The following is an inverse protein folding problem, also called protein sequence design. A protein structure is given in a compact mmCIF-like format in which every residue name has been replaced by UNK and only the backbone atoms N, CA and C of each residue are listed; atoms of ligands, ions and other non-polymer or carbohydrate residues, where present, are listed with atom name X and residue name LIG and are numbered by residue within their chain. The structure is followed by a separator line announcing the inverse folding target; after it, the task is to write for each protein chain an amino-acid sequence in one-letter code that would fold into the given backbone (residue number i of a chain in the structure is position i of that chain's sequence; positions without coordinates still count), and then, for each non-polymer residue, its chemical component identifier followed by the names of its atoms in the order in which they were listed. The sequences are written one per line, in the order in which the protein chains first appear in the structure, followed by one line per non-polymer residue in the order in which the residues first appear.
data_IF_613710775065
#
_entry.id   IF_613710775065
#
_cell.length_a   1.000
_cell.length_b   1.000
_cell.length_c   1.000
_cell.angle_alpha   90.00
_cell.angle_beta   90.00
_cell.angle_gamma   90.00
#
_symmetry.space_group_name_H-M   'P 1'
#
loop_
_entity.id
_entity.type
_entity.pdbx_description
1 polymer ?
#
# COMPACT_ATOMS: atom_id res chain seq x y z
N UNK A 1 -9.32 -8.99 10.61
CA UNK A 1 -9.72 -7.92 11.86
C UNK A 1 -8.93 -7.61 12.72
N UNK A 2 -8.14 -8.64 13.67
CA UNK A 2 -7.98 -8.18 14.76
C UNK A 2 -6.55 -7.13 14.71
N UNK A 3 -5.92 -6.92 13.85
CA UNK A 3 -5.12 -6.00 13.61
C UNK A 3 -5.69 -4.61 13.95
N UNK A 4 -6.99 -4.27 12.65
CA UNK A 4 -7.61 -2.85 12.87
C UNK A 4 -8.02 -2.50 14.77
N UNK A 5 -8.37 -3.70 15.51
CA UNK A 5 -8.90 -3.58 16.80
C UNK A 5 -7.61 -2.79 17.18
N UNK A 6 -6.29 -2.95 17.26
CA UNK A 6 -5.32 -2.91 18.07
C UNK A 6 -4.72 -2.18 17.77
N UNK A 7 -5.45 -1.36 16.62
CA UNK A 7 -5.14 -0.29 15.84
C UNK A 7 -5.90 0.75 16.36
N UNK A 8 -7.19 0.52 16.23
CA UNK A 8 -7.96 1.67 16.51
C UNK A 8 -8.22 1.46 18.22
N UNK A 9 -7.81 0.91 18.89
CA UNK A 9 -7.09 0.45 20.26
C UNK A 9 -5.78 1.92 20.79
N UNK A 10 -5.04 2.20 19.98
CA UNK A 10 -3.89 2.50 20.03
C UNK A 10 -4.44 3.96 19.78
N UNK A 11 -5.03 4.62 18.38
CA UNK A 11 -5.32 5.65 18.07
C UNK A 11 -6.41 6.04 19.20
N UNK A 12 -7.49 5.55 19.66
CA UNK A 12 -8.31 6.02 20.67
C UNK A 12 -7.79 6.09 22.03
N UNK A 13 -6.13 5.55 22.52
CA UNK A 13 -5.18 5.88 23.54
C UNK A 13 -4.79 7.17 23.74
N UNK A 14 -4.17 7.45 22.41
CA UNK A 14 -3.23 8.94 22.38
C UNK A 14 -4.07 9.65 21.87
N UNK A 15 -5.14 9.64 21.55
CA UNK A 15 -6.16 10.81 20.96
C UNK A 15 -5.36 11.74 19.65
N UNK A 16 -4.92 10.62 18.86
CA UNK A 16 -4.44 11.26 17.53
C UNK A 16 -5.67 12.15 16.41
N UNK A 17 -5.49 13.65 16.17
CA UNK A 17 -6.52 14.07 15.91
C UNK A 17 -5.98 14.56 14.39
N UNK A 18 -5.22 14.49 13.93
CA UNK A 18 -4.23 15.17 13.02
C UNK A 18 -3.50 13.94 11.96
N UNK A 19 -4.20 14.16 10.78
CA UNK A 19 -2.94 13.56 9.78
C UNK A 19 -1.35 13.24 9.66
N UNK A 20 -1.17 14.76 10.25
CA UNK A 20 0.70 15.09 9.97
C UNK A 20 1.23 14.12 11.81
N UNK A 21 0.41 13.25 12.03
CA UNK A 21 0.93 12.55 13.88
C UNK A 21 0.46 11.30 12.97
N UNK A 22 0.22 10.81 11.96
CA UNK A 22 0.04 8.95 11.56
C UNK A 22 0.97 8.54 11.49
N UNK A 23 2.40 8.82 11.07
CA UNK A 23 3.97 8.90 10.88
C UNK A 23 4.07 8.32 12.24
N UNK A 24 3.87 9.12 13.03
CA UNK A 24 4.31 9.09 14.84
C UNK A 24 3.38 7.78 15.21
N UNK A 25 2.24 7.95 15.01
CA UNK A 25 1.65 7.05 15.88
C UNK A 25 1.87 5.91 14.97
N UNK A 26 2.01 5.42 14.19
CA UNK A 26 2.96 4.25 13.54
C UNK A 26 3.98 3.42 14.46
N UNK A 27 5.09 4.37 14.50
CA UNK A 27 6.34 3.96 15.44
C UNK A 27 5.56 3.97 16.58
N UNK A 28 5.03 4.36 17.34
CA UNK A 28 4.72 4.33 18.14
C UNK A 28 3.87 2.87 19.05
N UNK A 29 3.25 2.47 17.78
CA UNK A 29 2.57 1.55 17.59
C UNK A 29 3.11 0.20 17.91
N UNK A 30 4.15 0.23 16.94
CA UNK A 30 5.17 -0.99 16.85
C UNK A 30 6.12 -1.21 18.36
N UNK A 31 6.41 -0.18 18.62
CA UNK A 31 7.03 0.11 19.80
C UNK A 31 5.92 -0.53 21.42
N UNK A 32 5.09 -0.46 21.46
CA UNK A 32 4.27 -0.55 22.29
C UNK A 32 3.29 -2.11 21.94
N UNK A 33 3.31 -2.38 20.43
CA UNK A 33 2.47 -3.62 20.38
C UNK A 33 2.50 -4.75 19.28
N UNK A 34 4.26 -3.91 18.69
CA UNK A 34 5.00 -5.07 17.54
C UNK A 34 5.38 -6.14 18.11
N UNK A 35 5.40 -6.52 19.06
CA UNK A 35 5.70 -7.78 20.12
C UNK A 35 4.30 -8.49 20.29
N UNK A 36 3.19 -8.21 20.49
CA UNK A 36 1.65 -8.43 20.79
C UNK A 36 1.72 -8.66 18.95
N UNK A 37 1.87 -7.88 18.04
CA UNK A 37 1.24 -8.36 16.65
C UNK A 37 2.21 -9.10 16.07
N UNK A 38 3.83 -9.50 16.41
CA UNK A 38 4.31 -10.20 15.79
C UNK A 38 3.69 -11.79 16.57
N UNK A 39 3.42 -11.99 17.17
CA UNK A 39 3.01 -12.96 18.20
C UNK A 39 1.85 -13.56 17.71
N UNK A 40 0.77 -12.50 17.10
CA UNK A 40 -0.58 -12.94 16.37
C UNK A 40 -0.44 -13.57 15.24
N UNK A 41 0.84 -13.30 14.66
CA UNK A 41 0.72 -13.46 13.46
C UNK A 41 0.47 -12.70 12.45
N UNK A 42 0.33 -11.06 12.56
CA UNK A 42 -0.76 -10.33 12.16
C UNK A 42 0.63 -9.38 11.53
N UNK A 43 2.13 -9.69 11.42
CA UNK A 43 3.20 -9.39 9.88
C UNK A 43 2.17 -8.91 8.64
N UNK A 44 1.80 -9.26 8.33
CA UNK A 44 1.21 -9.41 6.55
C UNK A 44 -0.02 -8.42 6.65
N UNK A 45 -0.67 -8.25 7.89
CA UNK A 45 -1.67 -7.67 7.54
C UNK A 45 -1.56 -6.00 7.85
N UNK A 46 -0.27 -6.09 8.85
CA UNK A 46 0.05 -4.95 9.28
C UNK A 46 0.94 -4.19 8.03
N UNK A 47 1.62 -4.75 7.02
CA UNK A 47 2.28 -4.49 5.92
C UNK A 47 1.22 -3.85 5.06
N UNK A 48 -0.19 -4.36 4.96
CA UNK A 48 -0.82 -4.17 4.09
C UNK A 48 -1.81 -2.73 4.57
N UNK A 49 -2.09 -2.46 6.02
CA UNK A 49 -2.70 -1.46 6.62
C UNK A 49 -1.80 -0.37 6.19
N UNK A 50 -0.05 0.11 6.73
CA UNK A 50 0.74 0.58 6.15
C UNK A 50 1.07 0.87 4.33
N UNK A 51 0.38 0.00 3.52
CA UNK A 51 0.14 0.59 1.94
C UNK A 51 -0.72 1.25 2.24
N UNK A 52 -1.73 0.64 2.82
CA UNK A 52 -3.48 1.42 2.79
C UNK A 52 -3.31 3.21 2.98
N UNK A 53 -2.29 3.15 4.15
CA UNK A 53 -2.00 4.22 4.82
C UNK A 53 -0.75 5.38 3.47
N UNK A 54 -0.18 4.65 3.11
CA UNK A 54 0.29 5.18 2.00
C UNK A 54 -0.20 5.40 0.58
N UNK A 55 -1.38 4.93 0.26
CA UNK A 55 -2.10 5.17 -0.81
C UNK A 55 -3.13 6.29 -0.18
N UNK A 56 -3.62 6.45 0.81
CA UNK A 56 -4.47 7.83 1.26
C UNK A 56 -3.57 8.83 1.70
N UNK A 57 -2.19 9.30 1.42
CA UNK A 57 -1.49 10.14 1.79
C UNK A 57 -1.26 10.15 3.01
N UNK A 58 -1.44 9.09 3.92
CA UNK A 58 -1.48 9.65 5.67
C UNK A 58 0.06 9.13 5.48
N UNK A 59 1.08 8.41 4.88
CA UNK A 59 2.58 8.04 5.21
C UNK A 59 3.15 8.63 3.85
N UNK A 60 4.42 9.12 3.58
CA UNK A 60 5.04 9.74 2.77
C UNK A 60 5.92 7.96 2.66
N UNK A 61 6.60 8.18 1.48
CA UNK A 61 7.40 6.64 1.16
C UNK A 61 8.70 6.66 2.26
N UNK A 62 9.31 8.33 2.71
CA UNK A 62 10.14 7.59 3.57
C UNK A 62 9.50 7.34 5.06
N UNK A 63 8.23 7.56 5.47
CA UNK A 63 8.07 7.10 6.64
C UNK A 63 7.38 5.53 6.71
N UNK A 64 6.87 5.42 5.58
CA UNK A 64 6.50 3.99 5.58
C UNK A 64 7.89 3.18 5.53
N UNK A 65 8.50 3.52 4.36
CA UNK A 65 10.03 2.59 4.76
C UNK A 65 10.71 2.47 6.05
N UNK A 66 10.37 3.85 6.54
CA UNK A 66 11.26 3.81 8.08
C UNK A 66 10.38 2.47 9.28
N UNK A 67 9.05 2.69 8.73
CA UNK A 67 8.01 1.67 9.59
C UNK A 67 8.49 0.33 9.26
N UNK A 68 8.84 0.00 8.06
CA UNK A 68 8.75 -1.40 7.69
C UNK A 68 9.77 -1.93 7.84
N UNK A 69 11.21 -0.88 8.31
CA UNK A 69 12.60 -1.49 8.35
C UNK A 69 12.36 -1.85 10.00
N UNK A 70 11.62 -0.77 11.05
CA UNK A 70 11.48 -1.31 12.09
C UNK A 70 11.22 -2.89 12.53
N UNK A 71 9.42 -2.73 12.01
CA UNK A 71 9.04 -3.94 11.92
C UNK A 71 10.09 -5.15 11.65
N UNK A 72 10.75 -5.47 10.29
CA UNK A 72 11.43 -6.07 10.22
C UNK A 72 12.62 -6.32 11.11
N UNK A 73 13.21 -5.49 11.86
CA UNK A 73 14.26 -5.73 13.07
C UNK A 73 13.34 -6.22 14.18
N UNK A 74 12.67 -6.26 14.65
CA UNK A 74 11.63 -6.40 15.56
C UNK A 74 11.09 -8.24 15.38
N UNK A 75 10.99 -8.80 14.06
CA UNK A 75 10.70 -10.08 13.51
C UNK A 75 12.62 -10.75 13.09
N UNK A 76 12.93 -9.81 12.90
CA UNK A 76 14.83 -10.75 12.97
C UNK A 76 14.86 -10.93 14.78
N UNK A 77 14.96 -9.99 15.44
CA UNK A 77 15.54 -10.10 17.08
C UNK A 77 14.03 -11.89 17.45
N UNK A 78 12.77 -11.88 16.96
CA UNK A 78 12.17 -12.85 17.40
C UNK A 78 11.91 -13.81 16.65
N UNK A 79 12.90 -14.83 17.29
CA UNK A 79 12.61 -16.17 16.54
C UNK A 79 11.76 -17.00 16.54
N UNK A 80 10.65 -16.98 17.44
CA UNK A 80 9.48 -17.75 17.86
C UNK A 80 8.47 -17.52 17.40
N UNK A 81 8.22 -15.87 17.39
CA UNK A 81 7.26 -15.44 16.32
C UNK A 81 7.79 -16.06 14.75
N UNK A 82 9.29 -15.56 14.33
CA UNK A 82 9.62 -16.20 12.92
C UNK A 82 9.49 -17.49 12.25
N UNK A 83 9.43 -18.37 13.79
CA UNK A 83 8.98 -19.85 13.31
C UNK A 83 7.37 -19.92 13.66
N UNK A 84 6.42 -19.59 14.08
CA UNK A 84 5.00 -19.73 14.35
C UNK A 84 4.69 -19.11 13.23
N UNK A 85 4.78 -17.98 12.07
CA UNK A 85 4.72 -17.87 11.17
C UNK A 85 5.02 -18.36 9.94
N UNK A 86 5.83 -19.86 9.96
CA UNK A 86 6.45 -20.34 8.80
C UNK A 86 5.69 -21.80 9.26
N UNK A 87 5.31 -22.12 10.60
CA UNK A 87 4.30 -23.11 10.68
C UNK A 87 2.93 -23.03 10.33
N UNK A 88 2.58 -21.35 10.64
CA UNK A 88 1.16 -21.35 9.65
C UNK A 88 1.05 -21.06 8.57
N UNK A 89 2.40 -20.69 7.80
CA UNK A 89 1.84 -20.48 6.33
C UNK A 89 2.18 -22.13 5.66
N UNK A 90 2.96 -23.21 6.58
CA UNK A 90 3.38 -24.53 6.52
C UNK A 90 1.67 -25.09 5.87
N UNK A 91 0.84 -24.80 7.28
CA UNK A 91 -0.45 -25.48 7.75
C UNK A 91 -1.81 -25.17 6.58
N UNK A 92 -1.73 -23.71 5.99
CA UNK A 92 -2.33 -23.10 5.31
C UNK A 92 -2.13 -23.70 4.15
N UNK A 93 -1.27 -23.74 3.79
CA UNK A 93 -0.77 -24.41 2.26
C UNK A 93 -1.29 -26.01 2.39
N UNK A 94 -0.87 -27.02 3.40
CA UNK A 94 -1.55 -28.08 2.99
C UNK A 94 -2.96 -28.26 3.61
N UNK A 95 -3.54 -27.03 4.24
CA UNK A 95 -4.78 -27.27 3.72
C UNK A 95 -5.62 -26.61 2.63
N UNK A 96 -4.98 -25.50 1.79
CA UNK A 96 -5.14 -25.62 0.55
C UNK A 96 -5.18 -26.25 -0.41
N UNK A 97 -3.74 -27.57 -0.39
CA UNK A 97 -3.55 -27.85 -0.74
C UNK A 97 -4.66 -29.49 -0.89
N UNK A 98 -5.27 -29.57 0.46
CA UNK A 98 -5.90 -30.48 0.72
C UNK A 98 -7.87 -30.25 0.23
N UNK A 99 -8.07 -28.92 0.26
CA UNK A 99 -9.05 -28.50 -0.11
C UNK A 99 -9.73 -28.75 -1.59
N UNK A 100 -7.90 -28.19 -2.26
CA UNK A 100 -8.14 -28.08 -3.93
C UNK A 100 -8.00 -29.52 -4.44
N UNK A 101 -7.90 -30.37 -3.43
CA UNK A 101 -7.93 -32.20 -4.12
C UNK A 101 -9.37 -32.54 -4.19
N UNK A 102 -10.39 -31.82 -3.22
CA UNK A 102 -12.05 -31.95 -3.07
C UNK A 102 -12.73 -30.92 -4.34
N UNK A 103 -11.98 -29.85 -4.59
CA UNK A 103 -13.03 -29.20 -5.16
C UNK A 103 -13.06 -29.86 -7.40
N UNK A 104 -14.46 -30.65 -7.19
CA UNK A 104 -15.11 -30.95 -8.39
C UNK A 104 -14.77 -29.25 -9.38
N UNK A 105 -14.57 -30.11 -10.51
CA UNK A 105 -14.64 -28.84 -11.13
C UNK A 105 -16.36 -28.44 -11.37
N UNK A 106 -16.46 -26.72 -11.17
CA UNK A 106 -17.82 -26.83 -11.07
C UNK A 106 -17.91 -26.80 -12.67
N UNK A 107 -19.28 -27.78 -12.74
CA UNK A 107 -20.16 -28.59 -13.72
C UNK A 107 -20.79 -26.76 -14.53
N UNK A 108 -20.66 -25.93 -15.48
CA UNK A 108 -21.08 -25.05 -15.90
C UNK A 108 -22.33 -25.82 -16.10
N UNK A 109 -23.52 -25.84 -15.63
CA UNK A 109 -24.76 -26.30 -16.09
C UNK A 109 -24.81 -24.87 -17.00
N UNK A 110 -25.05 -25.80 -18.25
CA UNK A 110 -25.91 -24.76 -19.34
C UNK A 110 -27.04 -23.91 -19.43
N UNK A 111 -26.93 -22.76 -19.17
CA UNK A 111 -28.13 -21.74 -18.67
C UNK A 111 -29.27 -22.53 -19.90
N UNK A 112 -30.01 -23.03 -19.51
CA UNK A 112 -31.10 -23.39 -21.18
C UNK A 112 -31.11 -22.04 -21.86
N UNK A 113 -31.34 -22.43 -23.01
CA UNK A 113 -31.31 -21.72 -24.52
C UNK A 113 -32.99 -21.52 -24.34
N UNK A 114 -33.10 -19.82 -24.16
CA UNK A 114 -34.53 -19.10 -24.78
C UNK A 114 -33.99 -19.43 -26.11
N UNK A 115 -34.57 -20.03 -26.91
CA UNK A 115 -35.68 -19.32 -28.14
C UNK A 115 -35.72 -18.45 -28.73
N UNK A 116 -34.13 -17.84 -29.40
CA UNK A 116 -34.90 -16.80 -30.32
C UNK A 116 -34.93 -17.16 -31.62
N UNK A 117 -36.19 -16.52 -31.92
CA UNK A 117 -35.96 -16.91 -33.84
C UNK A 117 -35.26 -16.46 -34.64
N UNK A 118 -34.33 -17.09 -35.51
CA UNK A 118 -33.83 -17.19 -36.75
C UNK A 118 -34.33 -16.04 -37.64
N UNK A 119 -33.10 -15.18 -37.89
CA UNK A 119 -33.36 -14.43 -38.95
C UNK A 119 -31.97 -14.54 -39.86
N UNK A 120 -31.56 -14.84 -41.16
CA UNK A 120 -30.51 -15.41 -41.25
C UNK A 120 -28.92 -14.86 -42.01
N UNK A 121 -28.24 -15.80 -42.10
CA UNK A 121 -27.23 -15.53 -42.84
C UNK A 121 -26.53 -14.14 -43.52
N UNK A 122 -25.26 -14.06 -43.29
CA UNK A 122 -24.36 -14.11 -44.24
C UNK A 122 -22.72 -14.48 -43.78
N UNK A 123 -21.83 -15.41 -44.11
CA UNK A 123 -20.30 -15.93 -44.23
C UNK A 123 -19.74 -15.12 -43.72
N UNK A 124 -18.84 -15.60 -42.82
CA UNK A 124 -17.00 -16.00 -42.93
C UNK A 124 -16.39 -15.85 -41.93
N UNK A 125 -15.60 -17.03 -41.22
CA UNK A 125 -14.44 -17.08 -40.28
C UNK A 125 -13.25 -16.23 -40.64
N UNK A 126 -12.00 -16.23 -39.62
CA UNK A 126 -12.18 -16.59 -38.19
C UNK A 126 -11.24 -15.37 -37.70
N UNK A 127 -11.42 -14.98 -36.57
CA UNK A 127 -10.41 -14.65 -35.93
C UNK A 127 -10.12 -14.30 -34.64
N UNK A 128 -10.18 -14.62 -33.47
CA UNK A 128 -9.84 -14.48 -31.93
C UNK A 128 -9.39 -13.15 -31.36
N UNK A 129 -10.60 -12.33 -30.78
CA UNK A 129 -9.98 -10.96 -30.07
C UNK A 129 -10.76 -11.15 -28.47
N UNK A 130 -10.40 -11.20 -27.35
CA UNK A 130 -11.29 -10.85 -26.17
C UNK A 130 -11.27 -9.48 -26.40
N UNK A 131 -12.39 -9.07 -25.46
CA UNK A 131 -12.88 -7.91 -25.22
C UNK A 131 -13.41 -7.62 -23.83
N UNK A 132 -11.96 -6.97 -23.07
CA UNK A 132 -11.60 -6.76 -21.62
C UNK A 132 -12.81 -5.05 -21.61
N UNK A 133 -13.50 -5.50 -20.38
CA UNK A 133 -14.16 -4.13 -19.83
C UNK A 133 -13.75 -2.72 -19.98
N UNK A 134 -14.56 -1.75 -20.60
CA UNK A 134 -13.71 -0.77 -20.81
C UNK A 134 -15.08 0.66 -19.55
N UNK A 135 -14.23 0.82 -18.36
CA UNK A 135 -14.65 1.69 -17.63
C UNK A 135 -14.86 3.40 -18.92
N UNK A 136 -16.37 3.60 -18.36
CA UNK A 136 -16.31 5.18 -19.43
C UNK A 136 -17.10 6.37 -18.02
N UNK A 137 -16.90 6.67 -17.52
CA UNK A 137 -17.19 8.47 -17.47
C UNK A 137 -16.39 9.39 -16.92
N UNK A 138 -16.81 10.51 -17.36
CA UNK A 138 -15.61 11.37 -17.85
C UNK A 138 -15.77 12.79 -16.96
N UNK A 139 -14.35 13.15 -16.69
CA UNK A 139 -14.13 14.82 -16.83
C UNK A 139 -15.05 15.91 -16.47
N UNK A 140 -14.89 16.89 -15.60
CA UNK A 140 -14.87 18.37 -15.41
C UNK A 140 -14.18 18.48 -14.35
N UNK A 141 -12.98 19.62 -14.40
CA UNK A 141 -13.01 21.05 -15.35
C UNK A 141 -11.44 20.67 -15.49
N UNK A 142 -10.91 21.43 -16.88
CA UNK A 142 -9.52 22.14 -16.96
C UNK A 142 -9.72 23.41 -17.45
N UNK A 143 -9.31 24.23 -16.76
CA UNK A 143 -8.36 25.47 -17.08
C UNK A 143 -7.87 26.37 -16.15
N UNK A 144 -6.44 26.28 -15.73
CA UNK A 144 -5.75 27.25 -16.62
C UNK A 144 -4.61 26.97 -16.88
N UNK A 145 -4.29 26.78 -18.14
CA UNK A 145 -2.83 26.92 -18.61
C UNK A 145 -1.46 27.11 -18.05
N UNK A 146 -0.79 26.33 -18.87
CA UNK A 146 0.84 26.36 -18.74
C UNK A 146 1.36 27.39 -18.47
N UNK A 147 2.61 27.57 -18.00
CA UNK A 147 3.85 28.11 -18.83
C UNK A 147 5.16 27.71 -17.61
N UNK A 148 5.88 27.07 -18.33
CA UNK A 148 6.95 26.47 -17.75
C UNK A 148 8.37 26.88 -18.92
N UNK A 149 9.22 28.04 -18.96
CA UNK A 149 9.87 28.22 -19.80
C UNK A 149 11.10 29.07 -19.11
N UNK A 150 12.65 27.94 -19.52
CA UNK A 150 14.16 28.07 -19.14
C UNK A 150 14.17 29.49 -18.89
N UNK A 151 15.22 30.71 -18.80
CA UNK A 151 16.63 31.10 -19.11
C UNK A 151 17.46 32.37 -17.85
N UNK A 152 18.50 31.85 -17.83
CA UNK A 152 19.75 32.61 -17.73
C UNK A 152 19.61 34.33 -16.66
N UNK A 153 20.86 34.15 -15.76
CA UNK A 153 21.23 35.12 -15.36
C UNK A 153 21.42 36.36 -16.18
N UNK A 154 21.68 38.06 -15.17
CA UNK A 154 22.48 38.28 -15.11
C UNK A 154 22.92 39.51 -13.73
N UNK A 155 23.88 39.28 -13.20
CA UNK A 155 25.10 40.34 -12.68
C UNK A 155 25.06 41.58 -13.49
N UNK A 156 25.54 42.69 -12.46
CA UNK A 156 26.86 42.89 -11.19
C UNK A 156 26.43 43.64 -10.77
N UNK A 157 27.14 43.88 -9.90
CA UNK A 157 27.90 44.85 -8.59
C UNK A 157 26.80 45.91 -7.56
N UNK A 158 27.10 46.44 -6.76
CA UNK A 158 28.72 46.94 -5.97
C UNK A 158 27.92 47.37 -4.55
N UNK A 159 28.64 46.85 -3.22
CA UNK A 159 30.02 47.80 -2.51
C UNK A 159 30.18 46.62 -1.59
N UNK A 160 31.29 46.15 -1.51
CA UNK A 160 32.23 46.36 -0.20
C UNK A 160 31.63 46.73 1.19
N UNK A 161 31.69 45.95 2.08
CA UNK A 161 32.43 46.64 3.02
C UNK A 161 32.65 45.32 4.28
N UNK A 162 34.57 45.54 4.62
CA UNK A 162 34.70 44.90 5.37
C UNK A 162 35.07 44.55 6.66
N UNK A 163 35.06 43.53 7.19
CA UNK A 163 35.36 43.08 8.69
C UNK A 163 35.71 41.93 8.89
N UNK A 164 37.06 41.46 8.90
CA UNK A 164 37.75 40.49 9.77
C UNK A 164 38.11 40.93 11.74
N UNK A 165 37.99 40.09 11.87
CA UNK A 165 39.40 38.86 12.82
C UNK A 165 38.08 38.23 13.78
N UNK A 166 38.17 36.73 13.86
CA UNK A 166 39.26 36.27 14.15
C UNK A 166 38.98 35.62 15.46
N UNK A 167 39.28 34.17 15.85
CA UNK A 167 39.22 33.39 17.26
C UNK A 167 39.98 33.51 18.42
N UNK A 168 40.38 33.56 19.28
CA UNK A 168 41.46 33.17 20.10
C UNK A 168 41.04 33.28 21.81
N UNK A 169 41.25 32.26 22.69
CA UNK A 169 41.39 32.20 24.07
C UNK A 169 42.07 33.15 24.36
N UNK A 170 42.25 33.36 25.62
CA UNK A 170 42.14 32.37 27.66
C UNK A 170 41.55 33.09 28.05
#
# INVERSE_FOLDING_TARGET
KELMKMWNLHVMKYNYVGDCQIPRACQMFLQMKGKELLEKNLYRNFVLHMCSLHDFGLLSPVALYQTMKMLNQMLADNAEAKEKMRDSLKAQREHWNAVGKYQQPVVIEHKPQVTTAKLNNAEASPSVRRKTSNLQNANKMASVSANFNKSASPGPSSTETKRKMSSGSI
#
